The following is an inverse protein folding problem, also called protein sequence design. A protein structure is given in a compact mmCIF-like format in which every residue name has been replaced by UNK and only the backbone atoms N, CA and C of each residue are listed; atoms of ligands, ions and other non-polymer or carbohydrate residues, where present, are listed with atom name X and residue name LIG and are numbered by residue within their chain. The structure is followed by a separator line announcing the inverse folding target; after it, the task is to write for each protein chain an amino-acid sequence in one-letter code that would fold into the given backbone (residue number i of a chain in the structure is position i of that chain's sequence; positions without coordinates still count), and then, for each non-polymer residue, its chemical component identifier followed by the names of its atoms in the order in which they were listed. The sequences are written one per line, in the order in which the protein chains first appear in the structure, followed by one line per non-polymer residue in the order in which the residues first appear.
data_IF_710426651044
#
_entry.id   IF_710426651044
#
_cell.length_a   1.000
_cell.length_b   1.000
_cell.length_c   1.000
_cell.angle_alpha   90.00
_cell.angle_beta   90.00
_cell.angle_gamma   90.00
#
_symmetry.space_group_name_H-M   'P 1'
#
loop_
_entity.id
_entity.type
_entity.pdbx_description
1 polymer ?
#
# COMPACT_ATOMS: atom_id res chain seq x y z
N UNK A 1 12.24 -17.32 13.53
CA UNK A 1 12.89 -16.37 14.02
C UNK A 1 13.63 -17.05 15.66
N UNK A 2 15.37 -16.58 15.85
CA UNK A 2 15.98 -17.48 16.85
C UNK A 2 15.83 -16.47 18.08
N UNK A 3 16.62 -16.53 19.26
CA UNK A 3 16.54 -16.05 20.19
C UNK A 3 16.63 -14.30 20.45
N UNK A 4 17.20 -14.08 19.64
CA UNK A 4 18.21 -13.00 19.15
C UNK A 4 16.99 -11.91 18.12
N UNK A 5 15.93 -12.63 17.50
CA UNK A 5 14.84 -11.89 16.65
C UNK A 5 15.41 -12.45 15.19
N UNK A 6 16.29 -12.99 14.79
CA UNK A 6 16.86 -12.95 13.42
C UNK A 6 16.22 -14.13 12.56
N UNK A 7 16.15 -13.89 11.14
CA UNK A 7 14.91 -14.30 10.30
C UNK A 7 16.11 -14.62 9.65
N UNK A 8 16.06 -16.43 9.12
CA UNK A 8 16.91 -17.47 8.41
C UNK A 8 16.34 -18.01 7.82
N UNK A 9 16.74 -17.75 5.90
CA UNK A 9 15.78 -19.04 4.92
C UNK A 9 16.80 -20.25 5.24
N UNK A 10 15.46 -20.98 5.16
CA UNK A 10 15.72 -22.45 5.58
C UNK A 10 15.61 -23.46 4.49
N UNK A 11 15.15 -22.53 3.02
CA UNK A 11 15.06 -23.67 1.99
C UNK A 11 14.77 -22.87 0.73
N UNK A 12 15.15 -22.29 -0.35
CA UNK A 12 14.18 -22.21 -1.68
C UNK A 12 14.58 -22.72 -2.81
N UNK A 13 13.46 -23.06 -3.24
CA UNK A 13 12.94 -24.22 -4.15
C UNK A 13 12.30 -23.47 -5.78
N UNK A 14 13.33 -24.15 -6.56
CA UNK A 14 13.16 -23.75 -7.80
C UNK A 14 11.57 -24.68 -7.99
N UNK A 15 10.89 -24.16 -8.86
CA UNK A 15 9.33 -24.65 -8.87
C UNK A 15 9.04 -24.62 -10.42
N UNK A 16 9.82 -24.13 -11.24
CA UNK A 16 9.89 -23.57 -12.66
C UNK A 16 9.48 -24.95 -13.58
N UNK A 17 9.84 -26.17 -13.01
CA UNK A 17 9.15 -27.24 -13.82
C UNK A 17 8.26 -28.03 -13.49
N UNK A 18 7.57 -27.11 -12.33
CA UNK A 18 5.96 -28.12 -11.83
C UNK A 18 4.80 -26.64 -11.97
N UNK A 19 3.79 -27.48 -12.48
CA UNK A 19 2.30 -26.81 -11.95
C UNK A 19 2.47 -26.88 -10.58
N UNK A 20 1.89 -25.48 -10.49
CA UNK A 20 1.51 -24.67 -9.23
C UNK A 20 -0.06 -24.96 -8.64
N UNK A 21 -0.03 -26.36 -8.26
CA UNK A 21 -1.14 -27.04 -7.40
C UNK A 21 -1.00 -26.60 -6.03
N UNK A 22 -2.36 -27.42 -5.21
CA UNK A 22 -2.07 -27.49 -3.70
C UNK A 22 -1.44 -28.65 -3.38
N UNK A 23 -1.68 -29.96 -4.22
CA UNK A 23 -0.80 -31.44 -3.55
C UNK A 23 0.82 -31.24 -3.91
N UNK A 24 1.12 -29.79 -4.95
CA UNK A 24 2.66 -29.67 -5.37
C UNK A 24 3.28 -29.02 -3.80
N UNK A 25 2.46 -28.02 -3.77
CA UNK A 25 2.93 -26.82 -2.41
C UNK A 25 2.84 -27.16 -1.52
N UNK A 26 1.95 -28.64 -1.00
CA UNK A 26 1.70 -29.19 0.41
C UNK A 26 2.79 -30.09 0.18
N UNK A 27 3.32 -30.81 -0.57
CA UNK A 27 4.69 -31.77 -0.50
C UNK A 27 5.94 -30.96 -0.11
N UNK A 28 6.03 -29.78 -0.65
CA UNK A 28 7.09 -28.97 -0.53
C UNK A 28 6.78 -28.72 0.68
N UNK A 29 5.72 -27.93 1.37
CA UNK A 29 5.81 -28.01 3.04
C UNK A 29 6.31 -28.89 3.79
N UNK A 30 5.48 -30.22 3.51
CA UNK A 30 6.11 -31.29 4.43
C UNK A 30 7.29 -31.86 4.03
N UNK A 31 7.90 -31.72 3.20
CA UNK A 31 9.50 -31.65 3.43
C UNK A 31 10.30 -30.95 4.03
N UNK A 32 10.18 -29.88 4.02
CA UNK A 32 10.74 -28.61 4.79
C UNK A 32 10.40 -28.97 5.99
N UNK A 33 9.25 -29.44 6.68
CA UNK A 33 8.78 -29.72 8.28
C UNK A 33 9.62 -30.81 8.33
N UNK A 34 9.72 -31.76 7.64
CA UNK A 34 10.31 -32.88 7.89
C UNK A 34 11.70 -32.82 8.45
N UNK A 35 12.82 -32.16 7.17
CA UNK A 35 13.74 -31.65 7.11
C UNK A 35 14.25 -30.87 8.54
N UNK A 36 13.58 -30.15 8.76
CA UNK A 36 13.25 -29.22 10.13
C UNK A 36 13.55 -29.81 11.66
N UNK A 37 12.39 -30.54 11.71
CA UNK A 37 12.36 -31.40 12.70
C UNK A 37 13.43 -32.84 12.88
N UNK A 38 13.91 -33.19 11.35
CA UNK A 38 14.66 -34.34 11.19
C UNK A 38 16.17 -33.75 11.85
N UNK A 39 16.66 -32.87 11.25
CA UNK A 39 17.95 -32.27 10.49
C UNK A 39 18.47 -31.21 11.99
N UNK A 40 17.38 -30.43 12.29
CA UNK A 40 17.74 -29.29 12.82
C UNK A 40 17.14 -29.22 14.03
N UNK A 41 16.19 -30.34 14.40
CA UNK A 41 15.46 -30.62 15.83
C UNK A 41 14.75 -29.31 16.39
N UNK A 42 13.94 -28.40 15.34
CA UNK A 42 13.38 -27.94 15.20
C UNK A 42 11.62 -27.97 15.31
N UNK A 43 11.01 -27.36 16.34
CA UNK A 43 9.50 -28.33 15.93
C UNK A 43 8.73 -27.03 15.50
N UNK A 44 7.90 -26.49 14.34
CA UNK A 44 7.30 -25.82 14.01
C UNK A 44 5.85 -25.51 14.32
N UNK A 45 5.65 -24.47 14.71
CA UNK A 45 4.61 -24.40 15.41
C UNK A 45 3.24 -23.36 14.47
N UNK A 46 3.81 -22.87 13.62
CA UNK A 46 3.07 -21.92 13.02
C UNK A 46 3.64 -21.71 11.69
N UNK A 47 2.67 -21.89 10.38
CA UNK A 47 2.64 -21.92 8.78
C UNK A 47 1.51 -20.73 8.52
N UNK A 48 2.15 -19.78 7.45
CA UNK A 48 1.92 -18.70 6.62
C UNK A 48 1.93 -18.97 5.02
N UNK A 49 1.13 -18.64 4.55
CA UNK A 49 1.28 -18.55 3.46
C UNK A 49 0.30 -17.14 2.83
N UNK A 50 0.57 -16.69 1.20
CA UNK A 50 -0.91 -15.96 0.60
C UNK A 50 -1.94 -16.47 0.68
N UNK A 51 -2.86 -15.88 0.02
CA UNK A 51 -4.50 -16.05 0.36
C UNK A 51 -5.32 -17.01 -1.39
N UNK A 52 -4.15 -17.20 -2.04
CA UNK A 52 -4.21 -17.79 -3.41
C UNK A 52 -5.30 -18.96 -3.07
N UNK A 53 -5.93 -19.32 -4.15
CA UNK A 53 -6.97 -20.73 -4.24
C UNK A 53 -5.78 -22.19 -3.54
N UNK A 54 -4.95 -22.02 -4.36
CA UNK A 54 -4.09 -22.83 -3.99
C UNK A 54 -3.56 -22.82 -2.67
N UNK A 55 -3.02 -21.94 -2.23
CA UNK A 55 -2.18 -21.68 -1.13
C UNK A 55 -3.21 -22.35 -0.04
N UNK A 56 -4.36 -21.76 0.01
CA UNK A 56 -5.81 -21.70 0.95
C UNK A 56 -6.08 -23.50 1.22
N UNK A 57 -6.01 -24.28 -0.06
CA UNK A 57 -5.97 -25.54 0.03
C UNK A 57 -5.08 -26.49 0.66
N UNK A 58 -3.76 -26.11 -0.02
CA UNK A 58 -2.73 -26.30 1.18
C UNK A 58 -2.75 -26.57 2.22
N UNK A 59 -3.22 -24.95 2.91
CA UNK A 59 -3.63 -24.77 4.31
C UNK A 59 -4.09 -25.66 4.89
N UNK A 60 -5.54 -26.15 4.46
CA UNK A 60 -6.62 -26.66 4.82
C UNK A 60 -5.70 -28.43 4.48
N UNK A 61 -5.43 -28.65 3.80
CA UNK A 61 -4.90 -30.03 3.72
C UNK A 61 -3.70 -30.22 4.83
N UNK A 62 -2.75 -29.38 4.70
CA UNK A 62 -1.84 -29.53 6.36
C UNK A 62 -2.30 -29.21 7.41
N UNK A 63 -3.27 -28.37 7.67
CA UNK A 63 -3.92 -28.24 9.03
C UNK A 63 -4.70 -29.78 9.26
N UNK A 64 -5.38 -30.25 8.44
CA UNK A 64 -5.95 -31.63 8.47
C UNK A 64 -5.19 -32.80 9.17
N UNK A 65 -3.73 -32.54 8.31
CA UNK A 65 -2.50 -33.79 9.05
C UNK A 65 -1.59 -32.95 9.76
N UNK A 66 -1.43 -32.18 10.32
CA UNK A 66 -0.71 -31.29 11.58
C UNK A 66 -1.68 -30.49 12.62
N UNK A 67 -2.60 -30.87 13.24
CA UNK A 67 -3.68 -30.28 14.07
C UNK A 67 -2.95 -29.32 14.67
N UNK A 68 -1.66 -29.60 15.66
CA UNK A 68 -0.99 -28.53 16.57
C UNK A 68 -0.71 -27.63 15.98
N UNK A 69 -0.60 -26.86 14.32
CA UNK A 69 0.14 -26.09 13.83
C UNK A 69 -0.67 -24.86 13.33
N UNK A 70 -0.10 -23.77 13.73
CA UNK A 70 -1.08 -22.45 13.57
C UNK A 70 -1.05 -22.04 12.49
N UNK A 71 -2.30 -22.27 11.63
CA UNK A 71 -2.15 -22.15 9.75
C UNK A 71 -2.43 -20.88 9.54
N UNK A 72 -2.37 -19.75 8.91
CA UNK A 72 -2.34 -18.51 9.09
C UNK A 72 -2.32 -17.68 7.32
N UNK A 73 -3.45 -16.81 7.40
CA UNK A 73 -2.79 -16.23 5.68
C UNK A 73 -2.11 -15.61 5.97
N UNK A 74 -0.60 -14.89 5.16
CA UNK A 74 -0.34 -13.85 4.72
C UNK A 74 -0.54 -12.37 5.07
N UNK A 75 -0.79 -11.70 6.53
CA UNK A 75 -1.48 -10.33 6.50
C UNK A 75 -0.97 -9.30 5.43
N UNK A 76 0.02 -9.22 5.61
CA UNK A 76 0.47 -8.15 4.40
C UNK A 76 -0.36 -8.53 2.95
N UNK A 77 -0.78 -9.88 2.71
CA UNK A 77 -1.23 -10.15 1.55
C UNK A 77 -2.95 -9.46 1.74
N UNK A 78 -3.55 -9.78 3.03
CA UNK A 78 -4.60 -9.75 3.24
C UNK A 78 -5.31 -7.93 3.26
N UNK A 79 -4.28 -7.40 3.61
CA UNK A 79 -4.18 -5.53 3.75
C UNK A 79 -3.95 -5.36 2.10
N UNK A 80 -3.10 -5.36 1.21
CA UNK A 80 -3.16 -5.66 0.32
C UNK A 80 -4.31 -5.64 -0.38
N UNK A 81 -5.36 -6.63 -0.33
CA UNK A 81 -6.59 -6.94 -1.06
C UNK A 81 -7.47 -6.01 -0.04
N UNK A 82 -7.34 -5.63 0.95
CA UNK A 82 -8.27 -4.45 1.27
C UNK A 82 -8.40 -3.23 0.53
N UNK A 83 -7.06 -2.93 0.70
CA UNK A 83 -6.72 -1.72 -0.82
C UNK A 83 -7.23 -2.25 -1.80
N UNK A 84 -7.30 -3.55 -2.77
CA UNK A 84 -8.08 -3.53 -3.69
C UNK A 84 -9.37 -3.45 -3.52
N UNK A 85 -10.09 -4.03 -2.66
CA UNK A 85 -11.19 -3.48 -2.75
C UNK A 85 -11.47 -2.00 -2.07
N UNK A 86 -10.91 -1.42 -1.85
CA UNK A 86 -11.06 -0.13 -1.98
C UNK A 86 -10.79 0.49 -3.32
N UNK A 87 -10.21 0.37 -4.03
CA UNK A 87 -10.05 0.44 -5.60
C UNK A 87 -11.06 0.26 -6.30
N UNK A 88 -11.66 -0.68 -6.29
CA UNK A 88 -13.03 -1.60 -6.82
C UNK A 88 -14.06 -1.14 -6.26
N UNK A 89 -13.85 -0.10 -5.31
CA UNK A 89 -15.40 0.56 -4.59
C UNK A 89 -15.94 1.47 -5.37
N UNK A 90 -15.39 1.83 -6.47
CA UNK A 90 -16.38 3.07 -7.38
C UNK A 90 -16.48 4.04 -7.26
N UNK A 91 -16.02 4.35 -5.91
CA UNK A 91 -15.78 5.88 -5.76
C UNK A 91 -14.85 6.97 -6.70
N UNK A 92 -15.75 7.94 -6.54
CA UNK A 92 -15.44 9.03 -7.83
C UNK A 92 -14.12 9.41 -7.93
N UNK A 93 -13.55 9.56 -6.28
CA UNK A 93 -12.39 10.18 -5.79
C UNK A 93 -11.72 9.27 -6.56
N UNK A 94 -11.42 7.92 -7.18
CA UNK A 94 -10.41 7.34 -7.42
C UNK A 94 -10.09 7.84 -8.80
N UNK A 95 -11.00 8.32 -10.12
CA UNK A 95 -10.58 8.97 -11.31
C UNK A 95 -9.46 9.90 -10.55
N UNK A 96 -9.50 10.35 -9.59
CA UNK A 96 -8.52 11.90 -10.00
C UNK A 96 -7.11 10.69 -9.83
N UNK A 97 -6.99 9.70 -9.23
CA UNK A 97 -5.60 9.18 -9.34
C UNK A 97 -4.87 9.23 -10.81
N UNK A 98 -5.52 8.61 -11.71
CA UNK A 98 -5.22 8.24 -13.27
C UNK A 98 -4.76 9.56 -13.88
N UNK A 99 -5.37 10.85 -13.25
CA UNK A 99 -5.30 12.62 -13.69
C UNK A 99 -3.70 12.78 -12.86
N UNK A 100 -3.84 12.41 -11.64
CA UNK A 100 -2.61 12.30 -11.05
C UNK A 100 -1.39 11.62 -11.82
N UNK A 101 -1.70 10.53 -12.14
CA UNK A 101 -0.36 9.58 -12.63
C UNK A 101 0.15 10.37 -14.11
N UNK A 102 -1.29 10.56 -14.87
CA UNK A 102 -0.71 11.10 -16.02
C UNK A 102 -0.11 12.26 -16.23
N UNK A 103 -0.13 13.80 -15.11
CA UNK A 103 0.72 14.65 -14.42
C UNK A 103 1.78 14.55 -14.35
N UNK A 104 1.80 13.78 -13.58
CA UNK A 104 3.45 13.25 -13.08
C UNK A 104 4.25 12.52 -14.42
N UNK A 105 3.63 11.84 -14.70
CA UNK A 105 4.19 10.90 -15.93
C UNK A 105 4.39 12.21 -17.06
N UNK A 106 3.85 13.24 -16.71
CA UNK A 106 3.92 14.41 -18.06
C UNK A 106 5.01 15.61 -17.71
N UNK A 107 4.91 15.94 -16.31
CA UNK A 107 6.08 16.28 -15.98
C UNK A 107 7.75 15.86 -15.97
N UNK A 108 7.39 14.40 -15.49
CA UNK A 108 8.65 13.87 -15.75
C UNK A 108 9.70 14.32 -16.92
N UNK A 109 8.50 14.43 -18.44
CA UNK A 109 9.12 14.36 -19.82
C UNK A 109 9.76 15.60 -20.04
N UNK A 110 9.57 16.72 -19.09
CA UNK A 110 9.82 18.25 -19.21
C UNK A 110 11.14 18.47 -18.63
N UNK A 111 12.01 18.12 -19.05
CA UNK A 111 13.82 19.02 -18.85
C UNK A 111 13.34 20.44 -17.76
N UNK A 112 13.44 20.97 -18.96
CA UNK A 112 13.52 22.59 -18.73
C UNK A 112 12.11 23.16 -17.14
N UNK A 113 11.02 22.36 -16.96
CA UNK A 113 9.80 22.31 -15.81
C UNK A 113 10.81 21.59 -14.80
N UNK A 114 11.19 20.50 -14.70
CA UNK A 114 12.30 20.24 -14.02
C UNK A 114 13.37 20.79 -13.42
N UNK A 115 13.94 21.50 -14.42
CA UNK A 115 15.27 22.34 -13.96
C UNK A 115 14.42 23.74 -13.16
N UNK A 116 13.42 24.75 -13.64
CA UNK A 116 13.23 25.23 -13.01
C UNK A 116 12.06 25.40 -11.45
N UNK A 117 11.59 23.32 -11.49
CA UNK A 117 11.16 23.09 -9.84
C UNK A 117 12.71 23.27 -9.16
N UNK A 118 13.72 22.86 -9.59
CA UNK A 118 14.81 23.06 -8.82
C UNK A 118 15.60 24.31 -8.68
N UNK A 119 14.96 25.40 -9.21
CA UNK A 119 15.27 26.57 -9.10
C UNK A 119 14.48 27.42 -7.87
N UNK A 120 13.68 26.70 -8.46
CA UNK A 120 12.03 27.52 -7.30
C UNK A 120 12.53 26.72 -5.76
N UNK A 121 12.27 25.45 -6.09
CA UNK A 121 13.01 25.03 -4.70
C UNK A 121 14.26 25.94 -3.87
N UNK A 122 15.48 25.63 -4.43
CA UNK A 122 16.82 26.52 -4.15
C UNK A 122 16.56 27.74 -3.61
N UNK A 123 15.87 28.81 -4.26
CA UNK A 123 15.21 29.89 -4.03
C UNK A 123 14.30 30.07 -3.07
N UNK A 124 13.98 28.95 -2.79
CA UNK A 124 12.49 28.77 -1.08
C UNK A 124 12.99 28.14 0.15
N UNK A 125 14.38 28.09 -0.38
CA UNK A 125 15.54 27.04 0.91
C UNK A 125 15.08 25.68 1.07
N UNK A 126 14.29 25.08 0.05
CA UNK A 126 13.64 23.61 0.03
C UNK A 126 14.56 23.04 0.07
N UNK A 127 15.07 22.01 0.48
CA UNK A 127 15.41 20.50 0.04
C UNK A 127 14.93 20.35 -1.56
N UNK A 128 16.03 19.57 -2.75
CA UNK A 128 15.15 19.20 -3.69
C UNK A 128 14.08 18.35 -3.76
N UNK A 129 12.95 18.28 -4.09
CA UNK A 129 12.04 16.69 -4.48
C UNK A 129 11.83 16.59 -5.79
N UNK A 130 12.48 15.43 -5.78
CA UNK A 130 12.08 15.08 -7.51
C UNK A 130 10.53 14.69 -7.46
N UNK A 131 10.11 14.26 -8.70
CA UNK A 131 8.88 13.72 -8.95
C UNK A 131 8.78 12.45 -9.18
N UNK A 132 8.37 12.13 -8.45
CA UNK A 132 8.21 10.03 -7.98
C UNK A 132 7.19 9.60 -9.13
N UNK A 133 7.67 8.60 -9.80
CA UNK A 133 6.52 7.79 -10.37
C UNK A 133 6.10 6.51 -9.49
N UNK A 134 4.63 6.35 -9.57
CA UNK A 134 4.19 4.91 -8.36
C UNK A 134 4.83 3.98 -9.83
N UNK A 135 5.20 2.61 -9.10
CA UNK A 135 4.88 1.29 -9.69
C UNK A 135 3.26 0.63 -9.55
N UNK A 136 2.94 0.90 -10.47
CA UNK A 136 1.80 0.36 -11.15
C UNK A 136 1.01 -0.65 -10.23
N UNK A 137 1.80 -1.82 -9.63
CA UNK A 137 1.49 -2.73 -8.78
C UNK A 137 1.67 -2.82 -7.20
N UNK A 138 1.90 -1.24 -7.06
CA UNK A 138 1.90 -1.09 -5.30
C UNK A 138 1.40 0.18 -5.42
N UNK A 139 0.40 0.00 -4.39
CA UNK A 139 0.04 1.69 -3.60
C UNK A 139 0.57 2.18 -3.05
N UNK A 140 1.38 1.43 -1.74
CA UNK A 140 2.48 2.84 -1.04
C UNK A 140 3.31 3.50 -2.32
N UNK A 141 3.69 2.98 -3.20
CA UNK A 141 4.14 4.27 -4.45
C UNK A 141 3.32 4.99 -4.71
N UNK A 142 2.20 4.78 -5.34
CA UNK A 142 0.89 6.23 -5.14
C UNK A 142 1.20 6.94 -4.21
N UNK A 143 0.71 6.67 -3.12
CA UNK A 143 0.84 6.87 -2.13
C UNK A 143 2.02 8.05 -1.87
N UNK A 144 2.93 7.56 -2.33
CA UNK A 144 4.32 8.54 -1.81
C UNK A 144 4.42 9.46 -3.27
N UNK A 145 4.12 9.13 -4.25
CA UNK A 145 3.76 9.66 -5.49
C UNK A 145 2.95 10.94 -5.38
N UNK A 146 1.88 10.74 -4.94
CA UNK A 146 0.66 11.31 -4.78
C UNK A 146 0.93 12.75 -3.56
N UNK A 147 1.85 12.24 -2.47
CA UNK A 147 2.14 12.85 -1.65
C UNK A 147 3.27 13.89 -2.01
N UNK A 148 4.38 13.38 -2.44
CA UNK A 148 5.12 14.23 -3.82
C UNK A 148 4.64 15.46 -4.63
N UNK A 149 3.74 14.94 -5.11
CA UNK A 149 2.87 15.49 -6.13
C UNK A 149 2.24 16.95 -5.44
N UNK A 150 1.36 16.99 -4.26
CA UNK A 150 0.80 17.66 -3.23
C UNK A 150 2.24 19.11 -2.75
N UNK A 151 3.11 18.24 -2.40
CA UNK A 151 4.43 19.05 -1.72
C UNK A 151 5.01 19.96 -3.06
N UNK A 152 4.84 19.54 -3.92
CA UNK A 152 5.18 20.43 -5.21
C UNK A 152 4.19 21.16 -5.60
N UNK A 153 2.68 21.20 -5.20
CA UNK A 153 2.04 22.25 -5.85
C UNK A 153 2.35 23.60 -5.31
N UNK A 154 2.90 24.09 -3.97
CA UNK A 154 2.95 25.32 -4.76
C UNK A 154 4.48 26.50 -5.20
N UNK A 155 5.03 25.06 -5.58
CA UNK A 155 5.98 25.16 -6.77
C UNK A 155 5.70 25.27 -8.54
N UNK A 156 4.86 24.59 -8.70
CA UNK A 156 4.15 24.50 -9.81
C UNK A 156 3.19 25.71 -10.10
N UNK A 157 2.77 26.16 -9.39
CA UNK A 157 1.76 27.49 -9.16
C UNK A 157 2.38 28.53 -8.94
N UNK A 158 4.38 28.19 -8.42
CA UNK A 158 4.74 30.04 -8.76
C UNK A 158 5.45 29.94 -9.84
N UNK A 159 5.25 28.57 -10.15
CA UNK A 159 6.27 28.70 -11.81
C UNK A 159 5.07 29.37 -12.47
N UNK A 160 4.07 29.02 -12.75
CA UNK A 160 2.55 29.76 -13.61
C UNK A 160 2.54 30.76 -13.40
N UNK A 161 2.23 31.15 -12.29
CA UNK A 161 2.67 32.84 -11.65
C UNK A 161 3.42 33.47 -12.11
N UNK A 162 5.03 33.58 -12.14
CA UNK A 162 5.95 33.80 -12.84
C UNK A 162 5.86 33.89 -14.65
N UNK A 163 5.32 33.17 -15.31
CA UNK A 163 5.38 32.60 -16.25
C UNK A 163 4.47 33.75 -17.02
N UNK A 164 3.15 33.98 -15.97
CA UNK A 164 2.06 34.82 -16.44
C UNK A 164 2.53 36.13 -16.50
N UNK A 165 4.00 36.89 -15.30
CA UNK A 165 3.65 38.29 -15.00
C UNK A 165 4.92 38.79 -16.32
N UNK A 166 5.97 37.10 -16.84
CA UNK A 166 6.71 37.71 -17.67
C UNK A 166 6.18 37.73 -18.99
N UNK A 167 5.07 37.43 -19.43
CA UNK A 167 4.09 37.68 -20.65
C UNK A 167 4.78 37.26 -21.53
N UNK A 168 5.76 35.74 -21.37
CA UNK A 168 6.23 35.09 -22.83
C UNK A 168 5.36 33.93 -22.97
N UNK A 169 6.00 32.95 -23.82
CA UNK A 169 5.20 31.69 -23.49
C UNK A 169 5.75 30.92 -22.03
N UNK A 170 4.50 30.09 -22.06
CA UNK A 170 5.40 29.46 -20.35
C UNK A 170 6.14 28.80 -20.34
N UNK A 171 6.70 28.36 -19.12
CA UNK A 171 7.74 27.10 -19.11
C UNK A 171 7.39 26.03 -19.19
N UNK A 172 5.90 25.30 -18.82
CA UNK A 172 5.23 24.41 -19.66
C UNK A 172 4.88 24.14 -20.48
N UNK A 173 4.72 25.09 -21.16
CA UNK A 173 4.63 25.32 -23.02
C UNK A 173 5.76 25.52 -23.94
N UNK A 174 7.06 25.89 -23.57
CA UNK A 174 8.48 25.93 -23.98
C UNK A 174 9.04 24.72 -24.68
N UNK A 175 8.97 24.77 -26.05
CA UNK A 175 9.76 23.98 -26.57
C UNK A 175 8.79 22.73 -27.36
N UNK A 176 7.21 22.73 -27.19
CA UNK A 176 6.51 21.59 -27.16
C UNK A 176 6.40 21.97 -29.14
N UNK A 177 6.08 21.40 -30.09
CA UNK A 177 5.84 21.31 -31.07
C UNK A 177 4.41 20.35 -31.60
N UNK A 178 3.58 20.66 -32.55
CA UNK A 178 2.43 19.92 -32.96
C UNK A 178 1.43 20.05 -31.76
N UNK A 179 -0.15 20.10 -32.56
CA UNK A 179 -1.22 20.53 -32.17
C UNK A 179 -1.73 19.19 -30.85
N UNK A 180 -1.62 18.24 -30.80
CA UNK A 180 -1.88 17.16 -29.94
C UNK A 180 -1.27 17.23 -28.72
N UNK A 181 0.24 17.68 -28.75
CA UNK A 181 1.50 17.87 -27.23
C UNK A 181 0.80 19.09 -27.04
N UNK A 182 0.32 20.26 -27.61
CA UNK A 182 -0.14 21.30 -27.15
C UNK A 182 -1.11 21.12 -26.41
N UNK A 183 -2.53 20.83 -27.25
CA UNK A 183 -3.84 20.18 -26.30
C UNK A 183 -3.32 19.82 -25.20
N UNK A 184 -2.15 18.70 -25.06
CA UNK A 184 -2.14 18.02 -23.94
C UNK A 184 -1.54 18.72 -22.87
N UNK A 185 -0.37 19.68 -23.12
CA UNK A 185 -0.11 20.74 -22.11
C UNK A 185 -1.13 20.98 -21.62
N UNK A 186 -2.09 22.05 -22.29
CA UNK A 186 -3.34 23.08 -21.58
C UNK A 186 -3.87 21.72 -20.89
N UNK A 187 -4.03 20.64 -20.99
CA UNK A 187 -4.92 19.81 -20.33
C UNK A 187 -4.56 19.96 -19.01
N UNK A 188 -2.81 19.73 -18.46
CA UNK A 188 -1.95 19.68 -17.43
C UNK A 188 -2.06 20.71 -16.72
N UNK A 189 -1.89 21.98 -17.67
CA UNK A 189 -1.87 23.38 -17.02
C UNK A 189 -3.06 23.60 -16.82
N UNK A 190 -4.31 23.60 -16.92
CA UNK A 190 -5.58 23.81 -16.46
C UNK A 190 -5.80 22.12 -15.11
N UNK A 191 -5.46 21.23 -15.18
CA UNK A 191 -5.22 20.67 -14.00
C UNK A 191 -4.90 21.20 -13.06
N UNK A 192 -3.26 21.34 -12.97
CA UNK A 192 -2.25 21.97 -12.59
C UNK A 192 -3.23 23.34 -11.19
N UNK A 193 -4.04 24.20 -12.04
CA UNK A 193 -4.85 25.79 -11.61
C UNK A 193 -6.46 25.10 -11.03
N UNK A 194 -6.56 23.86 -11.34
CA UNK A 194 -7.42 22.98 -10.60
C UNK A 194 -7.73 22.97 -9.34
N UNK A 195 -8.18 23.90 -8.53
CA UNK A 195 -8.54 23.36 -6.65
C UNK A 195 -9.25 22.00 -6.27
N UNK A 196 -10.02 21.36 -7.24
CA UNK A 196 -11.11 20.45 -7.06
C UNK A 196 -10.04 18.85 -6.66
N UNK A 197 -9.17 19.19 -8.21
CA UNK A 197 -7.89 18.31 -8.60
C UNK A 197 -7.00 17.59 -7.16
N UNK A 198 -6.37 19.29 -6.48
CA UNK A 198 -5.47 19.03 -5.37
C UNK A 198 -6.52 18.63 -4.19
N UNK A 199 -7.70 18.82 -3.96
CA UNK A 199 -8.71 18.52 -3.03
C UNK A 199 -8.79 16.96 -2.90
N UNK A 200 -9.13 17.00 -4.18
CA UNK A 200 -9.35 15.24 -4.36
C UNK A 200 -8.40 14.22 -4.17
N UNK A 201 -7.01 14.68 -4.80
CA UNK A 201 -5.83 14.06 -4.26
C UNK A 201 -5.65 14.38 -3.19
N UNK A 202 -5.34 15.03 -2.39
CA UNK A 202 -5.53 14.89 -0.95
C UNK A 202 -6.69 14.59 -0.41
N UNK A 203 -7.35 14.50 -0.85
CA UNK A 203 -8.10 13.14 -0.04
C UNK A 203 -7.81 11.71 -0.09
N UNK A 204 -7.23 11.28 -1.62
CA UNK A 204 -7.36 10.31 -1.87
C UNK A 204 -5.39 9.93 -1.21
N UNK A 205 -4.83 10.87 -0.53
CA UNK A 205 -3.44 10.80 -0.22
C UNK A 205 -4.05 10.33 1.45
N UNK A 206 -5.17 10.94 1.92
CA UNK A 206 -5.31 11.05 3.53
C UNK A 206 -6.21 9.19 3.84
N UNK A 207 -6.64 8.45 2.39
CA UNK A 207 -7.28 7.51 2.55
C UNK A 207 -5.64 6.08 1.96
N UNK A 208 -4.99 6.61 1.44
CA UNK A 208 -3.47 5.45 0.89
C UNK A 208 -2.97 5.89 2.36
N UNK A 209 -2.51 6.70 2.92
CA UNK A 209 -1.65 7.16 4.40
C UNK A 209 -1.90 6.07 5.21
N UNK A 210 -2.68 5.43 5.67
CA UNK A 210 -2.95 4.34 6.86
C UNK A 210 -2.89 2.71 6.11
N UNK A 211 -3.12 2.70 4.76
CA UNK A 211 -2.52 1.32 4.07
C UNK A 211 -0.58 1.38 3.92
N UNK A 212 -0.50 2.66 3.63
CA UNK A 212 1.07 2.91 3.10
C UNK A 212 1.98 2.35 4.51
N UNK A 213 1.19 2.51 6.43
CA UNK A 213 1.37 2.22 7.19
C UNK A 213 1.41 0.67 7.44
N UNK A 214 0.38 0.45 7.26
CA UNK A 214 -0.35 -0.97 7.62
C UNK A 214 0.54 -2.01 6.93
N UNK A 215 0.79 -1.66 5.70
CA UNK A 215 1.53 -2.88 4.41
C UNK A 215 3.26 -2.91 4.80
N UNK A 216 3.50 -1.58 5.13
CA UNK A 216 4.76 -1.59 5.97
C UNK A 216 5.14 -2.07 6.96
N UNK A 217 4.24 -2.01 7.97
CA UNK A 217 4.20 -3.13 9.38
C UNK A 217 4.16 -4.74 8.94
N UNK A 218 3.41 -5.02 8.21
CA UNK A 218 2.71 -6.13 8.28
C UNK A 218 4.05 -7.22 7.09
N UNK A 219 4.28 -6.50 6.01
CA UNK A 219 5.71 -6.42 5.33
C UNK A 219 6.52 -7.07 6.03
N UNK A 220 6.83 -6.18 7.23
CA UNK A 220 8.29 -6.56 8.13
C UNK A 220 8.35 -7.68 8.28
N UNK A 221 9.66 -8.46 8.77
CA UNK A 221 9.67 -9.57 9.02
C UNK A 221 9.83 -10.07 9.95
N UNK A 222 9.74 -9.25 11.34
CA UNK A 222 9.55 -9.64 12.76
C UNK A 222 7.82 -9.01 13.06
N UNK A 223 7.22 -8.26 11.96
CA UNK A 223 5.53 -8.77 11.96
C UNK A 223 5.40 -9.43 13.14
N UNK A 224 4.56 -9.00 14.15
CA UNK A 224 3.89 -10.26 14.96
C UNK A 224 2.59 -10.29 15.15
N UNK A 225 1.62 -11.48 15.36
CA UNK A 225 0.09 -12.07 15.45
C UNK A 225 -0.73 -10.40 15.85
N UNK A 226 0.28 -9.89 17.26
CA UNK A 226 -0.57 -8.73 18.26
C UNK A 226 -0.44 -7.45 17.34
N UNK A 227 0.25 -7.20 16.48
CA UNK A 227 0.55 -6.25 15.72
C UNK A 227 -0.58 -6.13 14.52
N UNK A 228 -0.69 -7.70 13.88
CA UNK A 228 -1.53 -8.03 12.59
C UNK A 228 -3.28 -7.36 13.59
N UNK A 229 -3.24 -7.67 15.06
CA UNK A 229 -4.87 -7.27 15.23
C UNK A 229 -4.84 -5.72 15.54
N UNK A 230 -3.54 -5.49 16.16
CA UNK A 230 -3.79 -3.78 16.10
C UNK A 230 -3.57 -2.79 14.47
N UNK A 231 -3.29 -3.36 13.48
CA UNK A 231 -3.56 -2.70 11.80
C UNK A 231 -4.64 -3.19 12.31
N UNK A 232 -5.38 -3.84 11.77
CA UNK A 232 -6.49 -4.05 11.44
C UNK A 232 -7.59 -3.11 12.55
N UNK A 233 -7.93 -3.43 13.65
CA UNK A 233 -8.44 -2.16 14.46
C UNK A 233 -7.77 -0.55 14.28
N UNK A 234 -6.25 -0.26 13.97
CA UNK A 234 -6.08 1.05 13.51
C UNK A 234 -6.35 1.26 11.86
N UNK A 235 -6.56 0.59 10.97
CA UNK A 235 -7.27 0.56 9.50
C UNK A 235 -9.23 1.17 9.82
N UNK A 236 -9.20 -0.47 10.63
CA UNK A 236 -10.97 0.17 11.16
C UNK A 236 -11.32 1.63 11.93
N UNK A 237 -10.40 1.93 12.75
CA UNK A 237 -10.41 3.53 13.47
C UNK A 237 -10.31 4.28 12.95
N UNK A 238 -9.81 4.53 11.49
CA UNK A 238 -9.25 5.32 10.61
C UNK A 238 -10.36 5.81 9.71
N UNK A 239 -10.77 4.67 9.33
CA UNK A 239 -12.04 4.52 8.53
C UNK A 239 -13.12 4.50 8.44
N UNK A 240 -13.39 4.32 9.87
CA UNK A 240 -15.41 4.61 10.86
C UNK A 240 -14.61 6.18 10.91
N UNK A 241 -13.74 6.95 11.07
CA UNK A 241 -13.61 8.21 11.59
C UNK A 241 -12.87 9.33 10.37
N UNK A 242 -13.00 8.91 9.11
CA UNK A 242 -12.18 9.61 8.37
C UNK A 242 -13.28 10.56 8.09
N UNK A 243 -12.71 11.70 8.07
CA UNK A 243 -13.13 13.15 8.05
C UNK A 243 -14.60 13.32 6.62
N UNK A 244 -15.49 14.00 6.91
CA UNK A 244 -16.88 13.12 6.01
C UNK A 244 -15.95 14.35 4.73
N UNK A 245 -16.67 13.57 3.41
CA UNK A 245 -16.27 14.51 2.37
C UNK A 245 -17.71 13.68 1.10
N UNK A 246 -17.82 14.45 0.13
CA UNK A 246 -19.06 13.92 -0.54
C UNK A 246 -19.01 12.02 -0.95
N UNK A 247 -17.61 12.28 -1.73
CA UNK A 247 -17.41 10.79 -2.04
C UNK A 247 -16.49 10.00 -0.82
N UNK A 248 -16.33 10.56 0.18
CA UNK A 248 -15.81 9.59 1.42
C UNK A 248 -16.63 7.80 1.73
N UNK A 249 -17.55 8.34 1.81
CA UNK A 249 -18.68 7.23 2.49
C UNK A 249 -18.50 5.85 1.80
N UNK A 250 -18.08 5.52 0.40
CA UNK A 250 -18.20 4.44 -0.18
C UNK A 250 -17.17 3.93 -0.14
N UNK A 251 -16.17 4.52 -0.40
CA UNK A 251 -14.38 4.56 0.37
C UNK A 251 -14.62 3.97 1.20
N UNK A 252 -14.97 4.69 2.65
CA UNK A 252 -14.63 3.95 3.71
C UNK A 252 -15.74 2.55 3.91
N UNK A 253 -17.13 2.27 3.79
CA UNK A 253 -17.87 1.57 3.88
C UNK A 253 -17.12 0.44 2.69
N UNK A 254 -16.62 0.23 1.59
CA UNK A 254 -16.05 -0.81 1.59
C UNK A 254 -14.57 -1.40 2.09
N UNK A 255 -14.10 -0.57 2.38
CA UNK A 255 -12.50 -0.64 3.56
C UNK A 255 -12.91 -1.45 5.25
N UNK A 256 -14.09 -1.25 5.44
CA UNK A 256 -14.81 -1.26 6.86
C UNK A 256 -15.49 -2.71 6.70
N UNK A 257 -16.28 -2.95 5.44
CA UNK A 257 -16.71 -4.23 5.58
C UNK A 257 -15.79 -5.27 4.62
N UNK A 258 -14.64 -4.85 4.06
CA UNK A 258 -13.44 -5.73 3.77
C UNK A 258 -12.35 -6.14 4.72
N UNK A 259 -12.19 -5.37 5.97
CA UNK A 259 -11.78 -5.33 7.29
C UNK A 259 -12.22 -6.62 7.77
N UNK A 260 -13.82 -6.63 8.33
CA UNK A 260 -14.63 -7.11 8.59
C UNK A 260 -15.45 -8.79 8.03
N UNK A 261 -14.83 -8.68 6.93
CA UNK A 261 -14.74 -9.88 5.66
C UNK A 261 -13.99 -10.86 6.01
N UNK A 262 -12.75 -9.85 6.12
CA UNK A 262 -11.62 -11.01 6.21
C UNK A 262 -11.05 -11.24 7.53
N UNK A 263 -11.60 -10.34 8.81
CA UNK A 263 -11.49 -10.47 10.05
C UNK A 263 -12.67 -11.97 11.03
N UNK A 264 -13.65 -11.87 10.27
CA UNK A 264 -14.99 -13.15 10.19
C UNK A 264 -14.22 -14.55 9.67
N UNK A 265 -13.12 -14.73 9.04
CA UNK A 265 -12.77 -15.71 8.30
C UNK A 265 -11.21 -15.85 9.04
N UNK A 266 -10.67 -14.95 9.97
CA UNK A 266 -9.22 -15.41 10.66
C UNK A 266 -9.89 -16.39 11.96
N UNK A 267 -8.53 -17.10 12.34
CA UNK A 267 -8.29 -17.36 13.55
C UNK A 267 -8.47 -16.58 14.62
N UNK A 268 -9.37 -15.84 14.48
CA UNK A 268 -9.37 -14.80 15.82
C UNK A 268 -9.06 -14.95 17.07
N UNK A 269 -8.59 -16.24 17.74
CA UNK A 269 -8.39 -16.76 19.06
C UNK A 269 -7.30 -16.51 19.13
N UNK A 270 -5.95 -16.83 18.27
CA UNK A 270 -4.68 -16.73 18.18
C UNK A 270 -4.40 -15.26 18.06
N UNK A 271 -5.44 -14.43 17.18
CA UNK A 271 -4.85 -12.95 17.42
C UNK A 271 -5.16 -12.21 18.49
N UNK A 272 -6.03 -12.22 19.29
CA UNK A 272 -6.61 -12.24 20.73
C UNK A 272 -5.45 -12.38 22.17
N UNK A 273 -5.45 -13.79 21.84
CA UNK A 273 -4.10 -14.04 22.80
C UNK A 273 -3.39 -13.34 22.56
N UNK A 274 -2.91 -13.67 21.38
CA UNK A 274 -1.36 -12.70 21.13
C UNK A 274 -1.35 -11.24 21.43
N UNK A 275 -2.54 -10.17 21.37
CA UNK A 275 -2.63 -9.29 21.87
C UNK A 275 -2.45 -9.30 23.61
N UNK A 276 -3.17 -10.11 24.19
CA UNK A 276 -3.76 -10.59 25.87
C UNK A 276 -2.29 -10.38 26.60
N UNK A 277 -1.06 -11.24 25.43
CA UNK A 277 0.05 -11.50 26.16
C UNK A 277 0.76 -10.66 25.74
N UNK A 278 0.89 -9.85 25.39
CA UNK A 278 1.52 -8.68 25.22
C UNK A 278 1.36 -7.95 26.34
N UNK A 279 2.80 -7.92 27.08
CA UNK A 279 2.92 -7.51 28.18
C UNK A 279 2.80 -5.76 28.48
N UNK A 280 2.52 -5.03 27.11
CA UNK A 280 2.40 -3.30 26.79
C UNK A 280 0.98 -3.09 27.03
N UNK A 281 0.09 -4.14 25.93
CA UNK A 281 -1.09 -3.56 25.58
C UNK A 281 -2.31 -4.34 26.49
N UNK A 282 -1.81 -6.22 27.14
CA UNK A 282 -2.75 -6.89 27.69
C UNK A 282 -4.31 -6.26 27.72
N UNK A 283 -4.92 -6.50 28.38
CA UNK A 283 -6.81 -6.13 28.28
C UNK A 283 -6.96 -4.94 27.74
N UNK A 284 -6.07 -4.00 27.37
CA UNK A 284 -6.25 -2.36 27.41
C UNK A 284 -6.87 -2.03 25.94
N UNK A 285 -6.35 -2.99 24.59
CA UNK A 285 -7.69 -2.69 23.65
C UNK A 285 -8.85 -3.00 23.28
N UNK A 286 -9.13 -4.12 24.48
CA UNK A 286 -10.69 -4.81 24.61
C UNK A 286 -11.21 -3.89 25.98
N UNK A 287 -10.59 -2.59 26.46
CA UNK A 287 -11.11 -2.12 27.41
C UNK A 287 -12.73 -1.44 27.11
N UNK A 288 -12.91 -0.83 26.23
CA UNK A 288 -13.92 -0.43 25.77
C UNK A 288 -14.75 -1.06 24.61
N UNK A 289 -15.05 -2.28 25.00
CA UNK A 289 -16.25 -3.76 24.58
C UNK A 289 -16.87 -3.48 25.82
#
# INVERSE_FOLDING_TARGET
MNAKREVHTVRVIDTSHERKTAPNFLKHIEDTLKMLGQDWNIIVVAFTSDASGESRAARIALLEKYPWLIVLDCYAHQVNLVIGDYLGSGSRILAIADDAEELISWLRRRTLVLARIREVQAANGKSFFAIIRPVATRWTSHYLAFKRLLELQPTLTAILASDRVSGGETTFMAGIKGSAAKAKARQMLALIEDGAFWHSLNRIKLHLEPFAIAVNLAQAAHCRLDQVLLIFGFLYHRFSRLPSDIDDEESSSAVLKSLEDRWSKADQSVFVAAVILNPIYRLAPFALI
#
